data_IF_287470371862
#
_entry.id   IF_287470371862
#
_cell.length_a   1.000
_cell.length_b   1.000
_cell.length_c   1.000
_cell.angle_alpha   90.00
_cell.angle_beta   90.00
_cell.angle_gamma   90.00
#
_symmetry.space_group_name_H-M   'P 1'
#
loop_
_entity.id
_entity.type
_entity.pdbx_description
1 polymer ?
#
# COMPACT_ATOMS: atom_id res chain seq x y z
N UNK A 1 14.62 -40.63 2.44
CA UNK A 1 13.06 -40.89 2.19
C UNK A 1 12.61 -40.03 1.32
N UNK A 2 12.80 -40.35 0.15
CA UNK A 2 11.60 -39.45 -0.68
C UNK A 2 11.96 -40.22 -2.46
N UNK A 3 11.00 -40.98 -3.01
CA UNK A 3 11.21 -42.30 -3.63
C UNK A 3 11.34 -41.67 -5.36
N UNK A 4 12.04 -42.76 -6.28
CA UNK A 4 11.98 -42.80 -7.35
C UNK A 4 10.53 -42.40 -8.11
N UNK A 5 11.01 -41.92 -9.09
CA UNK A 5 9.91 -41.48 -10.77
C UNK A 5 11.23 -41.87 -11.56
N UNK A 6 10.98 -43.49 -12.36
CA UNK A 6 12.01 -43.73 -13.28
C UNK A 6 11.30 -43.17 -14.83
N UNK A 7 12.09 -42.90 -15.47
CA UNK A 7 12.05 -42.60 -17.20
C UNK A 7 12.35 -43.65 -17.85
N UNK A 8 11.10 -44.30 -18.37
CA UNK A 8 11.22 -45.91 -19.00
C UNK A 8 12.36 -44.98 -20.61
N UNK A 9 12.92 -45.97 -21.35
CA UNK A 9 12.45 -46.43 -22.48
C UNK A 9 11.77 -45.34 -24.02
N UNK A 10 12.71 -44.52 -24.05
CA UNK A 10 11.65 -43.64 -25.22
C UNK A 10 12.58 -43.49 -26.73
N UNK A 11 13.68 -44.98 -26.90
CA UNK A 11 13.77 -45.19 -28.11
C UNK A 11 13.26 -46.80 -28.29
N UNK A 12 12.01 -46.34 -28.65
CA UNK A 12 11.08 -47.50 -29.00
C UNK A 12 9.30 -46.70 -29.87
N UNK A 13 10.32 -46.93 -31.48
CA UNK A 13 9.41 -46.71 -32.24
C UNK A 13 8.02 -46.04 -32.24
N UNK A 14 7.84 -45.52 -32.74
CA UNK A 14 6.52 -44.54 -33.57
C UNK A 14 6.33 -43.41 -33.57
N UNK A 15 6.98 -41.97 -34.35
CA UNK A 15 6.96 -41.18 -34.14
C UNK A 15 5.82 -40.71 -34.49
N UNK A 16 4.52 -40.49 -33.25
CA UNK A 16 3.61 -39.53 -33.86
C UNK A 16 3.91 -37.88 -33.60
N UNK A 17 3.07 -37.16 -34.28
CA UNK A 17 3.91 -35.91 -33.84
C UNK A 17 3.19 -35.38 -32.85
N UNK A 18 4.14 -33.91 -32.28
CA UNK A 18 3.36 -33.41 -31.69
C UNK A 18 4.02 -31.73 -31.91
N UNK A 19 3.78 -30.82 -32.45
CA UNK A 19 4.23 -29.29 -32.94
C UNK A 19 3.89 -28.53 -32.03
N UNK A 20 4.73 -28.03 -31.47
CA UNK A 20 5.32 -26.65 -31.05
C UNK A 20 6.58 -26.61 -30.57
N UNK A 21 6.91 -25.34 -31.94
CA UNK A 21 8.46 -24.73 -30.96
C UNK A 21 9.49 -24.97 -32.08
N UNK A 22 9.97 -24.17 -32.38
CA UNK A 22 11.17 -24.00 -33.77
C UNK A 22 12.18 -24.30 -32.69
N UNK A 23 12.68 -25.95 -32.99
CA UNK A 23 13.90 -26.35 -33.04
C UNK A 23 15.12 -26.56 -34.36
N UNK A 24 15.93 -25.45 -33.99
CA UNK A 24 17.12 -25.09 -35.30
C UNK A 24 18.19 -26.11 -34.53
N UNK A 25 18.49 -27.09 -35.17
CA UNK A 25 19.77 -27.94 -34.72
C UNK A 25 20.53 -27.51 -36.23
N UNK A 26 21.54 -27.06 -35.49
CA UNK A 26 22.94 -26.62 -36.34
C UNK A 26 23.74 -28.12 -35.84
N UNK A 27 23.92 -28.50 -37.21
CA UNK A 27 25.04 -29.68 -37.42
C UNK A 27 26.08 -29.63 -38.19
N UNK A 28 27.55 -29.37 -37.24
CA UNK A 28 28.39 -29.10 -37.60
C UNK A 28 29.29 -30.22 -37.04
N UNK A 29 29.93 -31.39 -38.01
CA UNK A 29 30.97 -32.12 -37.84
C UNK A 29 30.77 -32.96 -36.86
N UNK A 30 31.19 -34.33 -37.12
CA UNK A 30 30.94 -35.75 -36.14
C UNK A 30 31.41 -35.37 -34.83
N UNK A 31 30.56 -34.78 -33.65
CA UNK A 31 30.81 -35.35 -32.24
C UNK A 31 30.12 -34.31 -31.74
N UNK A 32 29.56 -33.32 -31.74
CA UNK A 32 29.28 -32.66 -30.73
C UNK A 32 26.95 -32.34 -31.29
N UNK A 33 26.48 -33.12 -30.03
CA UNK A 33 24.94 -32.44 -30.15
C UNK A 33 25.13 -31.50 -29.37
N UNK A 34 24.44 -30.15 -29.87
CA UNK A 34 24.56 -28.97 -28.85
C UNK A 34 23.11 -28.95 -29.25
N UNK A 35 22.22 -29.36 -28.07
CA UNK A 35 20.86 -29.14 -28.30
C UNK A 35 20.41 -27.63 -27.40
N UNK A 36 20.32 -26.32 -27.77
CA UNK A 36 19.75 -25.65 -27.16
C UNK A 36 18.41 -25.80 -27.30
N UNK A 37 17.55 -25.51 -25.79
CA UNK A 37 16.16 -25.63 -25.67
C UNK A 37 15.93 -24.07 -25.04
N UNK A 38 15.11 -23.20 -26.01
CA UNK A 38 14.58 -21.93 -25.40
C UNK A 38 12.77 -22.58 -25.15
N UNK A 39 13.17 -22.45 -23.76
CA UNK A 39 11.46 -22.65 -23.13
C UNK A 39 11.03 -21.17 -23.10
N UNK A 40 9.29 -21.29 -23.23
CA UNK A 40 8.78 -20.11 -22.93
C UNK A 40 9.04 -19.24 -21.36
N UNK A 41 9.77 -19.64 -20.82
CA UNK A 41 9.81 -19.37 -19.25
C UNK A 41 11.20 -18.60 -19.44
N UNK A 42 11.64 -18.26 -20.04
CA UNK A 42 12.91 -17.37 -19.85
C UNK A 42 14.56 -18.64 -19.41
N UNK A 43 14.11 -19.89 -19.05
CA UNK A 43 15.36 -20.51 -18.34
C UNK A 43 15.94 -21.19 -20.35
N UNK A 44 17.43 -20.23 -20.68
CA UNK A 44 18.02 -21.36 -21.06
C UNK A 44 18.52 -22.34 -20.34
N UNK A 45 18.90 -23.56 -20.83
CA UNK A 45 19.16 -24.79 -20.00
C UNK A 45 20.44 -25.15 -21.67
N UNK A 46 21.76 -24.81 -21.17
CA UNK A 46 22.21 -25.56 -22.19
C UNK A 46 23.49 -26.72 -21.57
N UNK A 47 23.40 -27.74 -22.31
CA UNK A 47 23.50 -29.22 -21.97
C UNK A 47 25.06 -29.55 -22.99
N UNK A 48 26.01 -29.87 -22.48
CA UNK A 48 27.32 -30.14 -23.87
C UNK A 48 28.04 -30.95 -22.41
N UNK A 49 27.98 -32.10 -23.12
CA UNK A 49 28.46 -33.43 -22.93
C UNK A 49 29.80 -33.46 -23.97
N UNK A 50 30.78 -33.42 -23.20
CA UNK A 50 32.05 -32.92 -23.67
C UNK A 50 33.54 -34.09 -22.91
N UNK A 51 34.04 -34.65 -23.62
CA UNK A 51 34.93 -35.86 -23.72
C UNK A 51 36.41 -35.53 -23.15
N UNK A 52 37.13 -33.69 -24.06
CA UNK A 52 38.08 -33.33 -23.54
C UNK A 52 38.24 -31.85 -23.19
N UNK A 53 39.68 -31.84 -22.96
CA UNK A 53 39.59 -30.19 -21.79
C UNK A 53 39.51 -28.98 -22.71
N UNK A 54 39.84 -28.84 -24.65
CA UNK A 54 40.07 -27.91 -25.09
C UNK A 54 38.57 -27.58 -25.58
N UNK A 55 37.35 -28.61 -26.08
CA UNK A 55 36.30 -27.92 -26.23
C UNK A 55 35.52 -27.93 -25.13
N UNK A 56 35.93 -27.73 -23.69
CA UNK A 56 35.25 -27.03 -22.62
C UNK A 56 35.46 -25.60 -22.58
N UNK A 57 35.96 -25.04 -23.25
CA UNK A 57 36.30 -23.31 -23.45
C UNK A 57 35.54 -22.67 -24.56
N UNK A 58 35.67 -23.94 -25.41
CA UNK A 58 34.28 -23.39 -26.68
C UNK A 58 33.12 -23.33 -26.16
N UNK A 59 32.63 -24.42 -25.75
CA UNK A 59 31.12 -24.13 -24.67
C UNK A 59 31.15 -23.62 -24.20
N UNK A 60 31.93 -23.10 -23.60
CA UNK A 60 31.79 -22.20 -22.27
C UNK A 60 31.62 -20.53 -23.20
N UNK A 61 32.72 -20.29 -24.13
CA UNK A 61 32.63 -18.98 -25.10
C UNK A 61 31.00 -19.09 -25.50
N UNK A 62 30.30 -19.82 -26.04
CA UNK A 62 29.18 -20.25 -26.86
C UNK A 62 28.28 -19.90 -26.19
N UNK A 63 28.09 -20.52 -24.75
CA UNK A 63 27.18 -20.11 -23.53
C UNK A 63 27.21 -18.56 -23.09
N UNK A 64 28.86 -17.98 -22.77
CA UNK A 64 28.47 -16.56 -22.52
C UNK A 64 27.81 -15.99 -23.42
N UNK A 65 28.06 -16.16 -24.81
CA UNK A 65 28.22 -15.36 -26.03
C UNK A 65 26.80 -15.39 -26.34
N UNK A 66 26.02 -16.43 -26.15
CA UNK A 66 24.90 -16.77 -26.23
C UNK A 66 23.75 -16.19 -25.12
N UNK A 67 24.44 -15.95 -23.79
CA UNK A 67 23.86 -15.76 -22.93
C UNK A 67 23.90 -14.43 -22.76
N UNK A 68 24.75 -13.23 -23.45
CA UNK A 68 25.18 -12.00 -23.98
C UNK A 68 24.56 -11.62 -25.20
N UNK A 69 23.67 -12.27 -25.78
CA UNK A 69 23.36 -11.68 -27.03
C UNK A 69 21.29 -12.46 -26.94
N UNK A 70 21.43 -13.12 -26.09
CA UNK A 70 20.47 -13.49 -25.65
C UNK A 70 18.99 -12.17 -25.24
N UNK A 71 18.36 -12.26 -26.59
CA UNK A 71 17.46 -11.11 -26.38
C UNK A 71 16.19 -11.57 -25.19
N UNK A 72 16.00 -12.13 -24.62
CA UNK A 72 15.11 -12.26 -23.72
C UNK A 72 15.79 -11.89 -21.96
N UNK A 73 16.97 -11.77 -22.34
CA UNK A 73 17.93 -11.45 -21.43
C UNK A 73 18.05 -10.42 -21.13
N UNK A 74 18.50 -9.75 -22.69
CA UNK A 74 18.81 -7.83 -22.76
C UNK A 74 17.55 -7.47 -22.55
N UNK A 75 16.23 -7.63 -22.93
CA UNK A 75 14.81 -7.48 -22.83
C UNK A 75 14.54 -7.02 -21.49
N UNK A 76 14.92 -8.27 -20.60
CA UNK A 76 14.80 -8.20 -18.84
C UNK A 76 15.34 -7.29 -18.58
N UNK A 77 16.70 -7.18 -18.70
CA UNK A 77 17.68 -6.47 -18.10
C UNK A 77 16.97 -4.83 -18.26
N UNK A 78 17.08 -4.94 -19.67
CA UNK A 78 17.01 -2.98 -20.20
C UNK A 78 14.99 -2.66 -19.67
N UNK A 79 13.90 -3.96 -19.13
CA UNK A 79 13.13 -3.57 -18.32
C UNK A 79 12.70 -3.40 -16.91
N UNK A 80 14.02 -3.90 -16.24
CA UNK A 80 14.38 -3.81 -14.96
C UNK A 80 14.60 -2.61 -15.02
N UNK A 81 15.97 -1.75 -16.05
CA UNK A 81 16.14 -0.58 -15.81
C UNK A 81 15.38 0.46 -15.92
N UNK A 82 14.51 0.68 -16.97
CA UNK A 82 12.94 1.30 -17.22
C UNK A 82 12.45 1.63 -15.96
N UNK A 83 11.67 0.52 -15.53
CA UNK A 83 11.43 0.53 -14.21
C UNK A 83 12.11 0.93 -12.76
N UNK A 84 13.28 0.84 -12.74
CA UNK A 84 14.15 1.84 -11.62
C UNK A 84 14.09 3.14 -11.92
N UNK A 85 14.22 3.55 -13.17
CA UNK A 85 14.00 4.84 -13.63
C UNK A 85 12.72 5.27 -13.47
N UNK A 86 11.99 4.22 -13.67
CA UNK A 86 10.39 5.15 -13.66
C UNK A 86 10.36 5.37 -11.79
N UNK A 87 10.89 4.37 -10.81
CA UNK A 87 10.03 4.54 -9.39
C UNK A 87 10.96 5.84 -8.83
N UNK A 88 12.48 5.98 -9.49
CA UNK A 88 13.29 7.17 -8.96
C UNK A 88 12.58 8.29 -9.59
N UNK A 89 11.91 8.50 -10.83
CA UNK A 89 11.27 9.45 -11.18
C UNK A 89 9.63 9.74 -10.35
N UNK A 90 9.49 8.78 -9.84
CA UNK A 90 8.14 8.97 -9.47
C UNK A 90 8.42 9.26 -7.74
N UNK A 91 9.54 8.38 -6.94
CA UNK A 91 9.97 9.65 -6.06
C UNK A 91 10.69 10.93 -6.04
N UNK A 92 10.92 11.35 -7.09
CA UNK A 92 11.53 12.75 -7.36
C UNK A 92 10.36 13.89 -7.01
N UNK A 93 9.09 13.17 -8.69
CA UNK A 93 8.13 14.27 -8.32
C UNK A 93 7.28 14.34 -6.55
N UNK A 94 7.26 13.24 -6.04
CA UNK A 94 6.75 13.21 -4.65
C UNK A 94 7.52 13.84 -3.81
N UNK A 95 8.62 13.90 -3.62
CA UNK A 95 9.43 14.80 -2.75
C UNK A 95 9.49 16.15 -3.32
N UNK A 96 9.54 16.65 -4.53
CA UNK A 96 8.85 18.53 -5.30
C UNK A 96 7.37 18.66 -4.58
N UNK A 97 6.71 18.01 -4.76
CA UNK A 97 5.01 17.68 -4.13
C UNK A 97 5.16 18.06 -2.59
N UNK A 98 6.27 17.26 -2.26
CA UNK A 98 6.11 17.95 -0.36
C UNK A 98 6.98 19.35 -0.27
N UNK A 99 8.14 19.48 -0.94
CA UNK A 99 8.31 20.78 -1.20
C UNK A 99 7.71 21.82 -1.39
N UNK A 100 7.05 21.84 -2.09
CA UNK A 100 5.81 22.91 -2.77
C UNK A 100 4.86 23.29 -1.62
N UNK A 101 4.26 22.02 -0.67
CA UNK A 101 3.72 22.14 0.69
C UNK A 101 4.41 22.90 1.70
N UNK A 102 5.71 22.89 1.64
CA UNK A 102 6.49 23.56 3.12
C UNK A 102 6.85 24.88 2.82
N UNK A 103 6.86 25.29 1.19
CA UNK A 103 7.88 26.37 0.77
C UNK A 103 6.38 27.32 0.49
N UNK A 104 5.17 26.83 0.65
CA UNK A 104 3.83 27.71 0.48
C UNK A 104 4.01 28.64 -0.78
N UNK A 105 4.70 28.20 -1.91
CA UNK A 105 4.85 29.37 -2.93
C UNK A 105 3.69 28.68 -3.95
N UNK A 106 2.94 30.42 -4.30
CA UNK A 106 1.44 30.08 -5.24
C UNK A 106 0.71 29.51 -4.52
N UNK A 107 0.64 29.82 -2.96
CA UNK A 107 -0.46 28.80 -1.99
C UNK A 107 -1.84 30.02 -2.15
N UNK A 108 -3.02 29.25 -2.56
CA UNK A 108 -4.41 30.13 -2.91
C UNK A 108 -5.48 29.90 -1.42
N UNK A 109 -4.79 28.93 -0.59
CA UNK A 109 -5.08 28.99 0.66
C UNK A 109 -4.64 28.66 1.75
N UNK A 110 -4.78 29.08 2.80
CA UNK A 110 -4.62 29.28 4.62
C UNK A 110 -5.75 28.34 5.63
N UNK A 111 -4.90 27.53 5.85
CA UNK A 111 -6.23 27.24 6.92
C UNK A 111 -5.43 27.35 8.59
N UNK A 112 -6.28 28.18 9.32
CA UNK A 112 -5.76 28.52 10.44
C UNK A 112 -6.37 27.31 11.69
N UNK A 113 -5.32 26.77 11.89
CA UNK A 113 -5.80 25.71 13.66
C UNK A 113 -5.32 26.26 14.78
N UNK A 114 -6.41 26.53 15.30
CA UNK A 114 -5.98 26.90 16.77
C UNK A 114 -4.90 28.65 16.57
N UNK A 115 -3.66 28.48 17.16
CA UNK A 115 -2.41 29.30 16.94
C UNK A 115 -1.60 29.83 15.80
N UNK A 116 -1.72 28.58 15.16
CA UNK A 116 -1.28 28.35 13.88
C UNK A 116 -1.72 28.60 12.62
N UNK A 117 -0.86 28.10 11.65
CA UNK A 117 -1.43 28.54 10.33
C UNK A 117 -0.60 27.64 8.84
N UNK A 118 -1.67 27.04 8.56
CA UNK A 118 -0.85 26.26 7.33
C UNK A 118 -1.19 26.71 6.04
N UNK A 119 -0.52 26.69 4.95
CA UNK A 119 -0.94 26.89 3.70
C UNK A 119 -0.70 26.07 2.31
N UNK A 120 -1.92 25.34 1.57
CA UNK A 120 -2.11 24.90 0.95
C UNK A 120 -2.32 25.65 -0.91
N UNK A 121 -2.65 24.48 -1.82
CA UNK A 121 -2.79 24.51 -2.96
C UNK A 121 -4.51 24.05 -3.25
N UNK A 122 -5.64 24.90 -4.01
CA UNK A 122 -7.01 24.50 -3.57
C UNK A 122 -6.96 22.81 -5.10
N UNK A 123 -5.70 23.11 -5.80
CA UNK A 123 -6.07 22.46 -7.03
C UNK A 123 -5.57 21.03 -6.60
N UNK A 124 -4.45 20.72 -5.70
CA UNK A 124 -4.32 19.72 -4.70
C UNK A 124 -5.18 18.88 -4.08
N UNK A 125 -5.39 19.90 -3.13
CA UNK A 125 -6.77 19.67 -1.97
C UNK A 125 -8.20 19.02 -2.97
N UNK A 126 -8.68 19.44 -4.14
CA UNK A 126 -9.71 19.56 -5.08
C UNK A 126 -9.75 18.22 -5.62
N UNK A 127 -8.32 17.43 -6.21
CA UNK A 127 -8.17 16.63 -7.11
C UNK A 127 -7.74 15.20 -5.77
N UNK A 128 -7.87 15.72 -4.73
CA UNK A 128 -7.45 14.48 -3.61
C UNK A 128 -8.53 14.23 -2.32
N UNK A 129 -9.57 15.36 -2.56
CA UNK A 129 -10.13 15.12 -1.23
C UNK A 129 -11.65 15.87 -2.32
N UNK A 130 -13.02 14.48 -1.58
CA UNK A 130 -14.59 15.20 -2.37
C UNK A 130 -15.05 16.29 -1.32
N UNK A 131 -14.73 16.06 -0.29
CA UNK A 131 -15.04 17.25 0.74
C UNK A 131 -14.46 18.33 0.04
N UNK A 132 -13.06 18.59 -0.25
CA UNK A 132 -12.59 20.01 -0.16
C UNK A 132 -13.48 20.47 -1.96
N UNK A 133 -13.16 18.99 -2.76
CA UNK A 133 -13.84 19.56 -4.41
C UNK A 133 -14.87 20.10 -4.05
N UNK A 134 -16.06 19.18 -3.26
CA UNK A 134 -17.43 20.43 -2.72
C UNK A 134 -17.54 21.51 -2.70
N UNK A 135 -16.43 21.57 -1.16
CA UNK A 135 -16.06 23.31 -0.53
C UNK A 135 -15.99 24.12 -1.83
N UNK A 136 -14.86 24.01 -2.37
CA UNK A 136 -14.98 24.87 -3.91
C UNK A 136 -15.49 25.10 -5.37
N UNK A 137 -16.26 24.25 -5.17
CA UNK A 137 -17.18 24.22 -6.04
C UNK A 137 -18.65 24.33 -5.84
N UNK A 138 -19.08 24.07 -4.78
CA UNK A 138 -20.48 24.80 -4.39
C UNK A 138 -20.93 26.13 -4.37
N UNK A 139 -20.24 26.87 -4.12
CA UNK A 139 -20.18 28.58 -4.02
C UNK A 139 -20.91 28.48 -3.00
N UNK A 140 -20.62 27.77 -1.64
CA UNK A 140 -20.39 28.10 0.03
C UNK A 140 -19.39 29.76 -0.10
N UNK A 141 -20.01 29.93 1.09
CA UNK A 141 -19.94 31.49 1.63
C UNK A 141 -18.30 31.76 1.97
N UNK A 142 -17.76 30.28 2.14
CA UNK A 142 -16.48 30.29 2.08
C UNK A 142 -15.29 30.70 0.95
N UNK A 143 -15.68 30.25 -0.02
CA UNK A 143 -15.27 30.86 -1.33
C UNK A 143 -15.34 31.52 -1.97
N UNK A 144 -16.25 32.46 -1.49
CA UNK A 144 -16.62 34.05 -1.45
C UNK A 144 -15.51 35.39 -0.55
N UNK A 145 -15.69 34.35 0.81
CA UNK A 145 -15.13 35.93 2.30
C UNK A 145 -14.11 35.48 2.26
N UNK A 146 -13.16 35.73 1.29
CA UNK A 146 -11.71 36.04 1.59
C UNK A 146 -11.00 37.24 0.69
N UNK A 147 -11.79 37.66 -0.05
CA UNK A 147 -10.81 38.72 -1.05
C UNK A 147 -10.26 39.33 -0.66
N UNK A 148 -9.12 39.82 -0.08
CA UNK A 148 -8.48 40.44 0.96
C UNK A 148 -7.11 41.09 0.38
N UNK A 149 -7.04 41.81 -0.51
CA UNK A 149 -5.58 42.37 -1.29
C UNK A 149 -4.69 41.35 -1.47
N UNK A 150 -4.70 39.70 -1.75
CA UNK A 150 -3.63 39.46 -2.15
C UNK A 150 -5.10 37.99 -2.17
N UNK A 151 -5.07 36.96 -3.49
CA UNK A 151 -5.70 36.31 -3.67
C UNK A 151 -5.81 34.92 -2.70
N UNK A 152 -5.92 35.09 -1.30
CA UNK A 152 -5.49 33.92 -0.24
C UNK A 152 -6.80 33.68 0.71
N UNK A 153 -7.61 32.70 0.01
CA UNK A 153 -8.26 32.36 1.26
C UNK A 153 -7.85 31.56 2.68
N UNK A 154 -8.81 32.13 3.74
CA UNK A 154 -8.79 31.33 4.87
C UNK A 154 -10.22 30.59 5.34
N UNK A 155 -9.18 29.41 5.65
CA UNK A 155 -10.69 28.40 6.29
C UNK A 155 -10.34 28.24 8.21
N UNK A 156 -11.06 28.84 8.81
CA UNK A 156 -10.62 28.53 10.57
C UNK A 156 -10.95 26.98 10.87
N UNK A 157 -10.00 26.10 11.52
CA UNK A 157 -10.74 25.00 11.95
C UNK A 157 -10.00 24.50 13.48
N UNK A 158 -10.83 25.35 14.15
CA UNK A 158 -10.80 25.33 15.80
C UNK A 158 -10.82 24.01 16.20
N UNK A 159 -11.70 23.02 15.93
CA UNK A 159 -12.07 21.97 16.14
C UNK A 159 -10.46 20.86 15.87
N UNK A 160 -9.91 20.92 15.10
CA UNK A 160 -8.47 20.26 14.64
C UNK A 160 -7.41 20.42 15.00
N UNK A 161 -6.83 19.51 15.07
CA UNK A 161 -5.17 19.48 15.49
C UNK A 161 -4.28 19.71 14.36
N UNK A 162 -3.73 20.90 14.66
CA UNK A 162 -2.43 21.03 13.71
C UNK A 162 -1.07 19.65 13.26
N UNK A 163 -1.04 19.20 13.63
CA UNK A 163 -0.25 18.03 13.96
C UNK A 163 -1.43 16.73 12.70
N UNK A 164 -2.10 16.57 13.05
CA UNK A 164 -3.49 15.36 12.06
C UNK A 164 -3.99 16.69 11.03
N UNK A 165 -3.91 17.81 10.90
CA UNK A 165 -4.31 18.67 9.54
C UNK A 165 -2.85 18.55 8.82
N UNK A 166 -1.66 18.73 9.64
CA UNK A 166 -0.17 18.60 8.84
C UNK A 166 -0.26 17.41 7.88
N UNK A 167 -0.49 16.25 8.50
CA UNK A 167 -0.31 14.90 8.48
C UNK A 167 -1.00 15.02 6.97
N UNK A 168 -2.67 14.97 7.27
CA UNK A 168 -3.27 15.28 6.36
C UNK A 168 -3.11 15.87 4.63
N UNK A 169 -2.87 17.01 5.28
CA UNK A 169 -2.13 17.94 4.06
C UNK A 169 -1.00 17.20 3.25
N UNK A 170 0.20 16.81 4.09
CA UNK A 170 1.24 15.74 3.68
C UNK A 170 0.98 14.93 3.09
N UNK A 171 -0.40 13.86 3.43
CA UNK A 171 -0.91 12.68 2.54
C UNK A 171 -1.62 13.31 1.13
N UNK A 172 -1.69 13.90 0.78
CA UNK A 172 -2.53 14.71 -0.11
C UNK A 172 -1.94 15.50 -1.29
N UNK A 173 -0.38 15.70 -1.05
CA UNK A 173 0.66 15.65 -1.74
C UNK A 173 1.87 14.91 -2.10
N UNK A 174 1.83 14.05 -1.34
CA UNK A 174 2.73 13.08 -1.56
C UNK A 174 2.18 11.51 -1.44
N UNK A 175 1.02 11.07 -1.09
CA UNK A 175 0.51 10.06 -0.65
C UNK A 175 1.17 9.10 0.12
N UNK A 176 1.54 9.35 1.22
CA UNK A 176 2.58 8.70 2.33
C UNK A 176 1.50 9.23 3.69
N UNK A 177 1.82 7.90 4.25
CA UNK A 177 0.68 7.99 5.41
C UNK A 177 1.38 8.61 6.97
N UNK A 178 2.47 9.14 6.59
CA UNK A 178 3.50 9.19 7.68
C UNK A 178 4.35 10.09 7.30
N UNK A 179 4.28 11.70 7.97
CA UNK A 179 5.18 12.55 7.61
C UNK A 179 6.20 12.90 9.05
N UNK A 180 7.61 12.87 8.13
CA UNK A 180 8.72 12.54 9.26
C UNK A 180 8.63 13.55 10.21
N UNK A 181 8.39 13.87 11.52
CA UNK A 181 9.25 14.35 12.69
C UNK A 181 7.93 14.36 12.99
N UNK A 182 6.96 14.04 12.59
CA UNK A 182 5.55 14.44 13.09
C UNK A 182 4.65 12.99 13.67
N UNK A 183 4.65 13.15 14.60
CA UNK A 183 3.93 11.45 15.33
C UNK A 183 2.07 12.31 15.64
N UNK A 184 1.21 11.37 15.14
CA UNK A 184 -0.17 11.63 15.53
C UNK A 184 -0.53 10.41 15.95
N UNK A 185 -1.82 10.59 16.43
CA UNK A 185 -2.15 9.25 17.10
C UNK A 185 -3.20 8.53 16.10
N UNK A 186 -3.11 7.34 15.50
CA UNK A 186 -4.15 6.87 14.86
C UNK A 186 -5.03 6.77 14.71
N UNK A 187 -6.04 7.20 16.13
CA UNK A 187 -7.02 7.49 15.88
C UNK A 187 -7.48 8.75 15.18
N UNK A 188 -6.92 9.56 15.48
CA UNK A 188 -6.90 11.32 15.33
C UNK A 188 -6.44 10.95 13.89
N UNK A 189 -5.76 10.38 13.34
CA UNK A 189 -5.54 9.77 11.54
C UNK A 189 -7.05 9.93 11.20
N UNK A 190 -7.42 8.48 11.29
CA UNK A 190 -9.01 7.82 11.09
C UNK A 190 -9.79 9.10 11.58
N UNK A 191 -10.09 9.67 12.38
CA UNK A 191 -10.41 11.07 12.41
C UNK A 191 -10.64 11.89 11.43
N UNK A 192 -9.37 12.37 11.20
CA UNK A 192 -9.22 13.20 10.52
C UNK A 192 -9.28 13.08 8.75
N UNK A 193 -9.26 11.53 8.32
CA UNK A 193 -9.35 11.17 6.69
C UNK A 193 -10.61 10.65 7.09
N UNK A 194 -11.29 10.34 8.23
CA UNK A 194 -13.05 10.28 7.56
C UNK A 194 -13.59 11.83 7.08
N UNK A 195 -13.29 12.69 8.05
CA UNK A 195 -14.05 14.06 8.14
C UNK A 195 -13.86 14.89 6.49
N UNK A 196 -12.39 14.85 6.14
CA UNK A 196 -11.48 15.34 4.85
C UNK A 196 -12.36 14.55 3.76
N UNK A 197 -13.01 13.28 3.40
CA UNK A 197 -12.78 11.70 2.69
C UNK A 197 -11.52 11.45 1.91
N UNK A 198 -10.29 11.52 2.69
CA UNK A 198 -8.92 10.56 2.35
C UNK A 198 -8.95 9.59 2.50
N UNK A 199 -10.25 8.57 1.67
CA UNK A 199 -9.92 7.06 2.13
C UNK A 199 -9.05 6.03 2.17
N UNK A 200 -6.95 6.26 1.63
CA UNK A 200 -6.74 5.72 1.12
C UNK A 200 -5.76 6.14 2.77
N UNK A 201 -5.92 7.34 3.43
CA UNK A 201 -5.07 7.40 4.57
C UNK A 201 -6.17 7.08 6.16
N UNK A 202 -7.64 6.89 5.73
CA UNK A 202 -8.48 6.47 6.82
C UNK A 202 -8.39 4.68 6.70
N UNK A 203 -7.99 4.44 5.63
CA UNK A 203 -7.80 2.56 5.88
C UNK A 203 -6.01 2.30 6.37
N UNK A 204 -5.41 3.72 6.26
CA UNK A 204 -4.07 2.86 6.65
C UNK A 204 -3.99 3.46 8.49
N UNK A 205 -4.42 4.24 8.53
CA UNK A 205 -5.45 4.90 10.14
C UNK A 205 -6.14 3.99 10.69
N UNK A 206 -6.63 2.80 10.32
CA UNK A 206 -7.95 1.62 10.74
C UNK A 206 -7.00 0.94 10.91
N UNK A 207 -6.17 0.36 9.92
CA UNK A 207 -5.16 -0.38 10.10
C UNK A 207 -3.90 -0.59 11.01
N UNK A 208 -3.52 0.65 11.28
CA UNK A 208 -2.53 1.19 12.49
C UNK A 208 -3.68 1.19 13.89
N UNK A 209 -4.83 1.40 13.87
CA UNK A 209 -5.25 1.46 15.04
C UNK A 209 -5.73 -0.03 15.74
N UNK A 210 -5.72 -1.03 14.34
CA UNK A 210 -6.13 -2.62 14.89
C UNK A 210 -4.76 -3.45 15.15
N UNK A 211 -3.52 -2.96 14.40
CA UNK A 211 -1.80 -3.43 15.28
C UNK A 211 -1.62 -2.66 16.42
N UNK A 212 -2.39 -1.85 16.74
CA UNK A 212 -2.33 -0.75 17.81
C UNK A 212 -3.08 -1.42 19.34
N UNK A 213 -3.97 -2.21 19.10
CA UNK A 213 -5.15 -3.09 20.08
C UNK A 213 -4.41 -3.93 20.80
N UNK A 214 -4.98 -3.32 22.15
CA UNK A 214 -4.46 -3.88 23.77
C UNK A 214 -5.37 -4.11 24.61
N UNK A 215 -5.54 -4.61 25.39
CA UNK A 215 -6.64 -4.66 26.39
C UNK A 215 -6.87 -3.21 27.16
N UNK A 216 -5.95 -2.19 27.55
CA UNK A 216 -6.63 -0.83 27.84
C UNK A 216 -6.99 -0.19 26.63
N UNK A 217 -6.75 -0.70 25.53
CA UNK A 217 -7.94 0.34 24.23
C UNK A 217 -8.71 -0.03 24.13
N UNK A 218 -8.87 -1.23 23.95
CA UNK A 218 -9.48 -1.93 22.67
C UNK A 218 -11.30 -1.42 23.01
N UNK A 219 -11.73 -1.66 24.44
CA UNK A 219 -12.73 -1.38 24.95
C UNK A 219 -13.13 0.16 24.17
N UNK A 220 -12.41 1.36 24.51
CA UNK A 220 -12.79 2.48 24.38
C UNK A 220 -12.67 2.81 23.00
N UNK A 221 -11.95 2.12 22.15
CA UNK A 221 -12.14 2.16 20.56
C UNK A 221 -13.52 1.61 19.93
N UNK A 222 -13.74 0.49 20.42
CA UNK A 222 -14.93 -0.24 20.23
C UNK A 222 -16.15 0.87 20.28
N UNK A 223 -16.25 1.28 21.41
CA UNK A 223 -17.17 1.98 21.62
C UNK A 223 -17.63 3.05 21.27
N UNK A 224 -16.30 3.81 20.59
CA UNK A 224 -16.21 5.39 20.68
C UNK A 224 -16.48 5.62 18.62
N UNK A 225 -15.38 4.07 18.53
CA UNK A 225 -15.69 4.28 16.74
C UNK A 225 -16.44 3.11 15.93
N UNK A 226 -16.37 1.77 16.92
CA UNK A 226 -17.14 0.73 16.30
C UNK A 226 -18.29 0.44 15.47
N UNK A 227 -18.83 1.80 15.71
CA UNK A 227 -20.54 2.11 14.78
C UNK A 227 -20.20 2.94 13.24
N UNK A 228 -18.99 3.48 13.20
CA UNK A 228 -18.75 3.77 12.24
C UNK A 228 -17.56 2.69 11.05
N UNK A 229 -16.97 2.62 11.67
CA UNK A 229 -15.72 1.33 11.15
C UNK A 229 -16.04 0.04 11.64
N UNK A 230 -16.10 -0.75 10.58
CA UNK A 230 -17.27 -2.14 10.59
C UNK A 230 -16.03 -3.30 10.65
N UNK A 231 -14.89 -2.99 9.52
CA UNK A 231 -13.68 -3.67 10.16
C UNK A 231 -12.78 -3.40 11.17
N UNK A 232 -12.39 -2.19 12.03
CA UNK A 232 -12.07 -1.88 13.03
C UNK A 232 -13.37 -2.52 14.03
N UNK A 233 -14.68 -2.40 14.23
CA UNK A 233 -15.63 -3.35 15.27
C UNK A 233 -15.30 -4.57 15.34
N UNK A 234 -15.40 -5.38 14.30
CA UNK A 234 -15.30 -6.98 14.07
C UNK A 234 -13.24 -7.03 14.67
N UNK A 235 -11.90 -6.82 14.50
CA UNK A 235 -11.30 -6.99 15.33
C UNK A 235 -11.07 -6.35 16.66
N UNK A 236 -11.85 -5.46 16.79
CA UNK A 236 -11.82 -5.25 18.71
C UNK A 236 -12.65 -5.96 19.04
N UNK A 237 -13.74 -6.80 18.96
CA UNK A 237 -14.55 -7.36 19.31
C UNK A 237 -14.24 -8.92 19.61
N UNK A 238 -13.19 -9.38 18.47
CA UNK A 238 -12.46 -10.27 18.34
C UNK A 238 -11.03 -10.49 19.49
N UNK A 239 -10.68 -9.57 19.57
CA UNK A 239 -9.57 -8.79 20.74
C UNK A 239 -10.03 -9.09 22.38
N UNK A 240 -11.68 -8.53 22.20
CA UNK A 240 -11.77 -8.27 23.50
C UNK A 240 -12.52 -10.16 23.90
N UNK A 241 -13.18 -10.56 23.01
CA UNK A 241 -13.39 -12.06 23.11
C UNK A 241 -12.61 -12.76 23.58
N UNK A 242 -11.08 -12.76 22.77
CA UNK A 242 -9.95 -13.62 23.15
C UNK A 242 -9.41 -13.15 24.82
N UNK A 243 -9.84 -12.09 25.08
CA UNK A 243 -9.34 -12.02 26.69
C UNK A 243 -10.30 -11.24 27.14
N UNK A 244 -11.59 -11.65 27.27
CA UNK A 244 -12.58 -11.38 28.23
C UNK A 244 -12.57 -10.96 29.87
N UNK A 245 -11.99 -11.91 30.27
CA UNK A 245 -12.17 -11.83 31.57
C UNK A 245 -10.87 -10.57 32.03
N UNK A 246 -9.63 -10.42 31.26
CA UNK A 246 -8.63 -9.49 31.64
C UNK A 246 -8.99 -8.00 31.36
N UNK A 247 -9.79 -8.15 30.21
CA UNK A 247 -10.26 -6.52 29.83
C UNK A 247 -11.21 -6.18 30.16
N UNK A 248 -12.35 -7.07 30.72
CA UNK A 248 -13.87 -6.50 31.51
C UNK A 248 -13.01 -5.89 33.14
N UNK A 249 -12.47 -6.47 33.29
CA UNK A 249 -11.92 -6.78 35.15
C UNK A 249 -11.25 -4.90 34.89
N UNK A 250 -9.98 -4.65 33.84
CA UNK A 250 -9.91 -3.02 33.98
C UNK A 250 -10.71 -2.14 34.04
N UNK A 251 -10.14 -0.82 34.60
CA UNK A 251 -11.01 0.44 34.78
C UNK A 251 -11.33 0.97 33.71
N UNK A 252 -10.43 0.93 32.37
CA UNK A 252 -10.49 0.87 31.47
C UNK A 252 -11.77 0.98 30.65
N UNK A 253 -12.20 -0.66 30.63
CA UNK A 253 -13.34 -0.98 30.03
C UNK A 253 -14.57 -0.15 30.81
N UNK A 254 -14.34 -0.68 32.01
CA UNK A 254 -15.29 0.27 33.21
C UNK A 254 -15.49 1.96 32.63
N UNK A 255 -15.00 2.27 32.32
CA UNK A 255 -14.73 3.70 32.29
C UNK A 255 -15.28 4.43 30.63
N UNK A 256 -14.95 3.41 29.85
CA UNK A 256 -15.21 3.22 28.32
C UNK A 256 -17.28 2.95 28.87
N UNK A 257 -17.26 1.49 29.12
CA UNK A 257 -18.97 1.05 29.07
C UNK A 257 -19.57 2.52 30.11
N UNK A 258 -19.20 3.20 30.65
CA UNK A 258 -20.05 4.03 31.35
C UNK A 258 -20.67 5.24 30.57
N UNK A 259 -18.90 6.02 29.68
CA UNK A 259 -19.61 6.77 28.78
C UNK A 259 -20.31 6.31 27.68
N UNK A 260 -20.26 4.79 26.97
CA UNK A 260 -21.23 4.74 26.20
C UNK A 260 -22.06 4.33 26.45
N UNK A 261 -22.64 3.70 27.33
CA UNK A 261 -24.21 3.60 28.16
C UNK A 261 -25.10 4.53 28.50
N UNK A 262 -24.16 6.39 28.50
CA UNK A 262 -25.16 7.46 28.86
C UNK A 262 -24.89 7.47 27.02
N UNK A 263 -24.84 7.42 26.12
CA UNK A 263 -24.68 8.03 24.91
C UNK A 263 -26.17 7.92 24.53
N UNK A 264 -26.85 7.24 24.63
CA UNK A 264 -28.46 7.23 24.62
C UNK A 264 -28.94 6.54 23.53
N UNK A 265 -27.62 6.29 22.05
CA UNK A 265 -28.68 4.67 21.27
C UNK A 265 -28.64 3.34 21.75
N UNK A 266 -29.84 2.91 22.31
CA UNK A 266 -30.04 1.90 22.84
C UNK A 266 -30.36 0.74 21.77
N UNK A 267 -30.10 1.15 20.57
CA UNK A 267 -30.93 -0.24 19.61
C UNK A 267 -29.27 -0.22 19.51
N UNK A 268 -28.26 0.23 18.91
CA UNK A 268 -27.09 0.04 18.45
C UNK A 268 -26.50 -0.66 19.96
N UNK A 269 -26.14 0.06 20.95
CA UNK A 269 -25.87 -0.24 22.53
C UNK A 269 -26.05 -2.56 22.60
N UNK A 270 -27.75 -2.20 22.40
CA UNK A 270 -28.17 -3.59 22.67
C UNK A 270 -27.89 -4.87 21.69
N UNK A 271 -27.07 -4.59 20.30
CA UNK A 271 -26.48 -4.96 19.20
C UNK A 271 -25.13 -5.88 19.27
N UNK A 272 -24.62 -4.53 19.98
CA UNK A 272 -23.10 -4.72 20.45
C UNK A 272 -22.68 -5.75 21.36
N UNK A 273 -23.67 -5.72 22.47
CA UNK A 273 -23.75 -6.57 23.47
C UNK A 273 -24.17 -7.61 23.43
N UNK A 274 -25.02 -8.18 22.24
CA UNK A 274 -25.41 -9.43 22.31
C UNK A 274 -23.92 -9.92 21.57
N UNK A 275 -23.60 -9.48 20.79
CA UNK A 275 -22.24 -9.68 20.01
C UNK A 275 -20.93 -10.17 20.93
N UNK A 276 -21.06 -9.34 22.25
CA UNK A 276 -19.93 -9.51 22.66
C UNK A 276 -20.44 -10.78 23.99
N UNK A 277 -21.80 -10.86 24.29
CA UNK A 277 -22.56 -12.01 24.89
C UNK A 277 -22.00 -13.18 24.49
N UNK A 278 -22.24 -12.84 23.28
CA UNK A 278 -22.17 -14.80 22.10
C UNK A 278 -20.82 -15.02 22.45
N UNK A 279 -20.75 -15.80 23.10
CA UNK A 279 -18.98 -16.75 23.39
C UNK A 279 -19.43 -18.08 22.32
N UNK A 280 -18.52 -18.07 21.50
CA UNK A 280 -18.08 -19.03 21.03
C UNK A 280 -17.65 -20.43 21.87
#
# INVERSE_FOLDING_TARGET
>A
MIAKLTLPELFGSTINSVAVGSVTFFWFIDVVALAVYVSNNAQCIVACETAQAAEVFICLGFILWTYSNCKALIALHTHTDRLVQDLESQESLVDNMADMLSNAEGADIEFRIQDQRLRAHKCVLVARSLYFRAMFTSGMREAVEGQSSANLQVIELPDDRYKSVSLLLYYFYTGRTLMPGVVVEPVDVLVIANKYQATGLELAGELEVIRRLSKNNAADILFQYGYRYQNLRKECIRHIKENYKEITGTRAYKDAFKKFDQGGNSEFFMELMDELAVKE
#
